data_IF_910639082907
#
_entry.id   IF_910639082907
#
_cell.length_a   1.000
_cell.length_b   1.000
_cell.length_c   1.000
_cell.angle_alpha   90.00
_cell.angle_beta   90.00
_cell.angle_gamma   90.00
#
_symmetry.space_group_name_H-M   'P 1'
#
loop_
_entity.id
_entity.type
_entity.pdbx_description
1 polymer ?
#
# COMPACT_ATOMS: atom_id res chain seq x y z
N UNK A 1 1.51 -49.95 38.34
CA UNK A 1 1.28 -48.68 38.95
C UNK A 1 1.98 -48.30 37.62
N UNK A 2 1.22 -46.65 37.46
CA UNK A 2 1.96 -45.68 36.34
C UNK A 2 2.54 -44.66 37.53
N UNK A 3 2.80 -43.60 36.82
CA UNK A 3 3.51 -43.70 35.58
C UNK A 3 5.62 -42.99 35.10
N UNK A 4 5.61 -42.31 34.15
CA UNK A 4 6.53 -41.63 33.83
C UNK A 4 5.92 -40.53 33.31
N UNK A 5 6.56 -39.22 34.13
CA UNK A 5 6.14 -37.96 33.13
C UNK A 5 6.40 -37.41 31.93
N UNK A 6 5.77 -36.56 31.28
CA UNK A 6 5.77 -35.99 30.23
C UNK A 6 7.30 -34.91 30.04
N UNK A 7 7.64 -34.69 29.00
CA UNK A 7 8.60 -34.19 28.77
C UNK A 7 8.38 -32.76 27.16
N UNK A 8 7.90 -32.18 27.17
CA UNK A 8 7.36 -31.10 26.19
C UNK A 8 8.06 -30.42 25.50
N UNK A 9 7.91 -30.65 23.68
CA UNK A 9 9.05 -29.90 23.19
C UNK A 9 8.92 -28.67 23.05
N UNK A 10 9.51 -27.66 23.34
CA UNK A 10 9.00 -26.18 22.96
C UNK A 10 9.14 -26.04 21.97
N UNK A 11 8.08 -25.27 21.13
CA UNK A 11 7.70 -24.56 19.86
C UNK A 11 9.09 -23.97 19.67
N UNK A 12 9.61 -24.34 18.23
CA UNK A 12 10.62 -23.92 17.73
C UNK A 12 10.19 -22.04 17.54
N UNK A 13 11.35 -21.25 18.14
CA UNK A 13 11.32 -20.00 18.02
C UNK A 13 11.70 -19.40 16.44
N UNK A 14 10.72 -18.74 16.31
CA UNK A 14 10.43 -18.19 14.69
C UNK A 14 11.72 -17.19 14.92
N UNK A 15 13.01 -17.40 14.57
CA UNK A 15 14.23 -16.63 14.37
C UNK A 15 13.73 -15.43 13.63
N UNK A 16 13.51 -14.18 13.81
CA UNK A 16 13.35 -12.94 13.04
C UNK A 16 14.21 -13.18 11.78
N UNK A 17 13.69 -13.64 10.75
CA UNK A 17 14.63 -13.45 9.39
C UNK A 17 15.58 -12.10 9.22
N UNK A 18 16.72 -12.28 8.69
CA UNK A 18 17.91 -11.16 8.95
C UNK A 18 17.68 -9.97 8.17
N UNK A 19 16.11 -9.75 7.35
CA UNK A 19 15.64 -8.49 6.95
C UNK A 19 15.88 -7.16 7.81
N UNK A 20 15.06 -8.03 8.91
CA UNK A 20 14.63 -6.48 10.07
C UNK A 20 15.99 -5.47 10.05
N UNK A 21 17.18 -5.85 10.45
CA UNK A 21 17.89 -4.76 10.67
C UNK A 21 18.52 -3.85 8.83
N UNK A 22 18.56 -4.87 8.47
CA UNK A 22 19.29 -4.31 6.79
C UNK A 22 17.65 -3.50 6.24
N UNK A 23 16.57 -4.00 6.60
CA UNK A 23 15.26 -2.96 6.23
C UNK A 23 15.41 -1.86 6.87
N UNK A 24 15.77 -1.46 8.18
CA UNK A 24 15.78 -0.32 8.96
C UNK A 24 16.40 0.45 8.23
N UNK A 25 17.70 0.20 7.91
CA UNK A 25 18.59 0.85 7.32
C UNK A 25 18.36 1.32 5.57
N UNK A 26 17.47 0.06 5.37
CA UNK A 26 17.35 0.68 3.66
C UNK A 26 16.12 1.72 3.62
N UNK A 27 15.39 1.44 4.81
CA UNK A 27 13.96 2.64 4.74
C UNK A 27 15.03 3.94 5.07
N UNK A 28 15.35 4.09 6.19
CA UNK A 28 15.79 5.42 5.97
C UNK A 28 16.79 5.99 5.37
N UNK A 29 17.70 5.00 4.21
CA UNK A 29 18.29 5.67 3.03
C UNK A 29 17.31 5.99 1.98
N UNK A 30 16.24 4.77 1.91
CA UNK A 30 15.69 4.85 1.09
C UNK A 30 14.35 6.58 1.12
N UNK A 31 14.26 6.77 2.48
CA UNK A 31 13.53 8.12 3.39
C UNK A 31 14.26 9.30 2.85
N UNK A 32 16.23 9.41 2.47
CA UNK A 32 16.96 10.65 2.43
C UNK A 32 16.74 10.84 1.15
N UNK A 33 16.68 9.43 0.21
CA UNK A 33 17.04 9.96 -1.19
C UNK A 33 15.21 9.79 -1.85
N UNK A 34 14.23 9.97 -0.90
CA UNK A 34 12.92 10.61 -1.45
C UNK A 34 12.61 12.43 -1.17
N UNK A 35 13.31 12.36 0.14
CA UNK A 35 13.80 14.02 0.15
C UNK A 35 14.60 14.63 -0.50
N UNK A 36 15.90 14.26 -1.17
CA UNK A 36 16.73 14.44 -1.91
C UNK A 36 15.71 14.65 -3.61
N UNK A 37 14.11 14.05 -3.88
CA UNK A 37 14.22 13.81 -5.08
C UNK A 37 14.50 12.64 -5.41
N UNK A 38 15.49 11.71 -5.44
CA UNK A 38 16.02 10.67 -5.93
C UNK A 38 15.21 9.44 -5.94
N UNK A 39 14.04 9.96 -6.19
CA UNK A 39 12.56 8.62 -6.42
C UNK A 39 13.24 7.41 -7.07
N UNK A 40 13.71 7.28 -7.97
CA UNK A 40 14.38 6.41 -8.78
C UNK A 40 15.27 5.16 -7.69
N UNK A 41 16.23 5.91 -7.32
CA UNK A 41 16.97 4.88 -6.04
C UNK A 41 16.33 4.75 -4.69
N UNK A 42 15.69 5.33 -4.77
CA UNK A 42 14.85 4.95 -3.35
C UNK A 42 14.02 4.02 -3.70
N UNK A 43 13.28 4.35 -4.77
CA UNK A 43 12.51 3.11 -5.17
C UNK A 43 13.24 1.43 -5.43
N UNK A 44 14.19 1.74 -5.67
CA UNK A 44 15.19 0.05 -6.07
C UNK A 44 15.31 -0.09 -4.26
N UNK A 45 15.95 1.05 -3.62
CA UNK A 45 16.00 0.64 -2.16
C UNK A 45 14.98 -0.70 -1.21
N UNK A 46 13.68 -0.11 -1.68
CA UNK A 46 12.22 -0.18 -1.32
C UNK A 46 11.98 -1.36 -2.15
N UNK A 47 12.44 -2.22 -2.77
CA UNK A 47 11.46 -3.33 -3.84
C UNK A 47 11.00 -4.19 -3.07
N UNK A 48 12.44 -4.71 -2.09
CA UNK A 48 12.37 -6.03 -1.84
C UNK A 48 11.83 -6.02 -0.42
N UNK A 49 11.59 -5.22 0.07
CA UNK A 49 11.18 -4.69 1.59
C UNK A 49 9.43 -4.58 1.65
N UNK A 50 8.67 -4.73 0.56
CA UNK A 50 7.29 -4.39 0.35
C UNK A 50 6.14 -4.81 0.96
N UNK A 51 6.61 -5.38 2.34
CA UNK A 51 5.44 -5.31 3.29
C UNK A 51 5.89 -7.06 3.93
N UNK A 52 7.01 -7.23 4.74
CA UNK A 52 7.78 -8.27 5.68
C UNK A 52 6.57 -8.81 6.48
N UNK A 53 7.31 -8.76 7.49
CA UNK A 53 6.00 -9.71 8.80
C UNK A 53 4.78 -9.14 9.54
N UNK A 54 4.75 -7.82 8.57
CA UNK A 54 3.36 -7.02 8.87
C UNK A 54 3.90 -6.02 10.58
N UNK A 55 5.51 -5.52 10.14
CA UNK A 55 5.46 -4.44 11.54
C UNK A 55 5.15 -3.03 10.82
N UNK A 56 5.19 -2.48 11.90
CA UNK A 56 5.42 -0.92 11.52
C UNK A 56 6.41 -0.29 10.43
N UNK A 57 7.42 -0.88 10.65
CA UNK A 57 8.61 -0.87 9.37
C UNK A 57 7.77 -1.14 8.06
N UNK A 58 7.28 -2.39 8.19
CA UNK A 58 6.99 -2.78 6.24
C UNK A 58 6.09 -2.16 6.44
N UNK A 59 5.06 -1.20 6.96
CA UNK A 59 3.99 -0.86 6.42
C UNK A 59 4.77 0.42 6.09
N UNK A 60 5.46 1.11 6.69
CA UNK A 60 6.35 2.67 6.75
C UNK A 60 6.97 2.01 5.38
N UNK A 61 7.69 1.53 4.84
CA UNK A 61 8.41 0.83 2.92
C UNK A 61 7.34 1.00 2.17
N UNK A 62 6.25 -0.19 2.47
CA UNK A 62 5.30 -0.06 1.74
C UNK A 62 4.55 1.01 1.37
N UNK A 63 4.15 1.77 2.22
CA UNK A 63 3.88 2.84 1.66
C UNK A 63 4.73 4.15 1.17
N UNK A 64 6.03 4.28 1.86
CA UNK A 64 6.95 5.11 1.01
C UNK A 64 7.37 4.65 -0.17
N UNK A 65 7.35 3.40 -0.25
CA UNK A 65 7.32 2.66 -1.89
C UNK A 65 6.19 3.17 -2.64
N UNK A 66 5.20 3.21 -2.07
CA UNK A 66 3.70 3.85 -2.90
C UNK A 66 4.16 5.46 -2.92
N UNK A 67 4.41 6.10 -2.33
CA UNK A 67 4.48 7.85 -2.27
C UNK A 67 5.62 7.92 -3.33
N UNK A 68 6.60 7.21 -3.48
CA UNK A 68 7.90 7.15 -4.35
C UNK A 68 7.41 7.01 -5.70
N UNK A 69 6.74 5.69 -6.21
CA UNK A 69 5.88 5.32 -7.49
C UNK A 69 5.02 6.58 -7.97
N UNK A 70 3.91 7.03 -7.22
CA UNK A 70 3.67 8.22 -7.36
C UNK A 70 4.11 9.00 -7.67
N UNK A 71 5.58 10.17 -7.20
CA UNK A 71 6.60 10.90 -8.13
C UNK A 71 7.07 10.26 -9.30
N UNK A 72 6.70 9.34 -9.60
CA UNK A 72 7.72 8.42 -11.15
C UNK A 72 6.26 8.69 -11.28
N UNK A 73 5.49 8.86 -11.19
CA UNK A 73 3.57 8.70 -12.18
C UNK A 73 3.55 7.25 -12.92
N UNK A 74 4.62 6.58 -12.08
CA UNK A 74 4.77 4.91 -12.67
C UNK A 74 2.79 4.02 -12.34
N UNK A 75 2.22 4.23 -12.96
CA UNK A 75 0.85 4.12 -12.80
C UNK A 75 0.85 2.32 -12.38
N UNK A 76 1.39 1.94 -13.15
CA UNK A 76 1.61 0.22 -13.03
C UNK A 76 1.61 -0.07 -11.55
N UNK A 77 2.84 0.43 -10.99
CA UNK A 77 3.40 -0.02 -9.87
C UNK A 77 2.42 0.77 -8.83
N UNK A 78 1.65 1.51 -9.10
CA UNK A 78 0.95 2.18 -7.93
C UNK A 78 0.10 1.54 -7.54
N UNK A 79 -0.82 1.04 -9.03
CA UNK A 79 -2.29 0.04 -9.16
C UNK A 79 -1.84 -1.19 -7.99
N UNK A 80 -0.35 -1.56 -8.04
CA UNK A 80 -0.13 -2.68 -7.41
C UNK A 80 0.23 -2.85 -6.08
N UNK A 81 0.88 -1.78 -5.97
CA UNK A 81 1.46 -1.42 -4.78
C UNK A 81 0.33 -1.38 -3.85
N UNK A 82 -0.76 -0.09 -4.53
CA UNK A 82 -1.54 0.81 -3.63
C UNK A 82 -2.61 -0.57 -3.14
N UNK A 83 -2.92 -1.53 -4.04
CA UNK A 83 -3.95 -2.42 -3.86
C UNK A 83 -3.34 -3.69 -2.66
N UNK A 84 -2.15 -3.87 -2.69
CA UNK A 84 -1.33 -4.69 -1.89
C UNK A 84 -1.74 -3.70 -0.27
N UNK A 85 -1.16 -2.45 -0.57
CA UNK A 85 -1.15 -1.80 0.87
C UNK A 85 -2.89 -1.46 1.48
N UNK A 86 -3.91 -1.51 0.88
CA UNK A 86 -4.76 -1.11 1.27
C UNK A 86 -5.54 -2.48 1.84
N UNK A 87 -5.19 -3.58 0.97
CA UNK A 87 -5.73 -4.96 1.26
C UNK A 87 -4.65 -5.86 2.93
N UNK A 88 -3.68 -5.18 2.88
CA UNK A 88 -2.84 -5.96 4.00
C UNK A 88 -2.97 -4.92 5.35
N UNK A 89 -2.57 -3.51 5.05
CA UNK A 89 -2.51 -2.89 6.20
C UNK A 89 -4.33 -2.02 6.22
N UNK A 90 -5.68 -2.39 6.32
CA UNK A 90 -6.35 -1.18 5.88
C UNK A 90 -7.44 -0.92 6.84
N UNK A 91 -6.10 -0.58 8.17
CA UNK A 91 -6.54 0.60 9.22
C UNK A 91 -5.59 1.19 9.35
N UNK A 92 -4.25 1.44 8.65
CA UNK A 92 -3.33 2.32 8.05
C UNK A 92 -3.99 4.17 7.69
N UNK A 93 -3.75 4.68 8.49
CA UNK A 93 -4.34 6.21 7.62
C UNK A 93 -4.77 6.09 5.99
N UNK A 94 -3.47 5.83 5.44
CA UNK A 94 -3.12 6.29 4.43
C UNK A 94 -3.74 5.10 3.23
N UNK A 95 -4.63 3.96 4.01
CA UNK A 95 -4.88 2.91 2.91
C UNK A 95 -6.04 3.27 2.30
N UNK A 96 -6.96 4.40 2.43
CA UNK A 96 -8.05 5.11 1.36
C UNK A 96 -7.07 6.09 0.80
N UNK A 97 -6.08 6.87 1.42
CA UNK A 97 -5.69 7.39 -0.08
C UNK A 97 -4.93 6.35 -1.01
N UNK A 98 -4.43 5.47 -0.66
CA UNK A 98 -3.54 4.29 -1.64
C UNK A 98 -4.67 3.88 -2.79
N UNK A 99 -5.92 3.39 -1.95
CA UNK A 99 -6.74 3.28 -3.25
C UNK A 99 -7.43 4.46 -4.05
N UNK A 100 -7.76 5.28 -3.47
CA UNK A 100 -7.50 6.68 -4.60
C UNK A 100 -6.99 6.73 -5.32
N UNK A 101 -5.24 6.36 -5.18
CA UNK A 101 -4.15 7.23 -6.49
C UNK A 101 -4.15 5.37 -7.03
N UNK A 102 -5.36 4.05 -6.80
CA UNK A 102 -4.89 3.23 -7.82
C UNK A 102 -5.94 3.55 -8.79
N UNK A 103 -7.35 4.52 -8.19
CA UNK A 103 -8.52 4.94 -9.11
C UNK A 103 -8.06 5.55 -9.57
N UNK A 104 -7.02 6.73 -9.67
CA UNK A 104 -6.42 7.79 -10.75
C UNK A 104 -5.79 7.11 -11.67
N UNK A 105 -4.67 6.23 -10.95
CA UNK A 105 -3.93 5.43 -12.01
C UNK A 105 -4.85 4.49 -13.37
N UNK A 106 -5.66 4.08 -12.82
CA UNK A 106 -6.97 3.36 -14.25
C UNK A 106 -7.08 4.13 -14.81
N UNK A 107 -7.51 5.48 -14.21
CA UNK A 107 -8.37 6.56 -14.70
C UNK A 107 -7.38 7.07 -15.74
N UNK A 108 -6.06 7.54 -15.28
CA UNK A 108 -5.04 7.87 -16.56
C UNK A 108 -4.71 6.90 -17.55
N UNK A 109 -4.76 5.38 -17.38
CA UNK A 109 -4.73 4.42 -18.05
C UNK A 109 -5.82 4.10 -19.06
N UNK A 110 -7.43 5.11 -19.06
CA UNK A 110 -8.25 4.80 -19.67
C UNK A 110 -8.77 3.15 -19.49
N UNK A 111 -8.59 2.71 -18.05
CA UNK A 111 -9.31 2.07 -17.47
C UNK A 111 -10.66 2.59 -16.23
N UNK A 112 -11.17 3.54 -17.16
CA UNK A 112 -12.20 4.19 -16.49
C UNK A 112 -13.64 3.54 -15.46
N UNK A 113 -14.27 2.09 -16.56
CA UNK A 113 -14.73 1.49 -15.67
C UNK A 113 -14.06 0.77 -14.19
N UNK A 114 -12.38 0.59 -14.32
CA UNK A 114 -12.40 -0.03 -12.94
C UNK A 114 -11.89 0.91 -12.46
N UNK A 115 -11.40 1.78 -12.33
CA UNK A 115 -11.70 3.21 -11.85
C UNK A 115 -12.59 3.81 -10.97
N UNK A 116 -14.08 3.56 -11.61
CA UNK A 116 -15.02 3.79 -11.03
C UNK A 116 -15.29 2.57 -9.96
N UNK A 117 -15.41 1.56 -9.98
CA UNK A 117 -14.94 0.05 -9.71
C UNK A 117 -14.14 0.38 -8.33
N UNK A 118 -13.40 0.76 -8.10
CA UNK A 118 -12.16 0.90 -7.09
C UNK A 118 -11.92 2.35 -6.62
N UNK A 119 -13.44 3.10 -7.15
CA UNK A 119 -13.87 4.23 -6.29
C UNK A 119 -15.25 4.23 -5.51
N UNK A 120 -15.61 3.23 -5.82
CA UNK A 120 -17.18 2.81 -5.30
C UNK A 120 -16.45 1.88 -4.13
N UNK A 121 -15.44 0.80 -4.54
CA UNK A 121 -14.91 0.42 -3.19
C UNK A 121 -14.52 1.27 -2.53
N UNK A 122 -13.83 2.46 -2.12
CA UNK A 122 -12.83 3.00 -1.50
C UNK A 122 -13.91 3.63 -0.77
N UNK A 123 -15.39 4.12 -1.32
CA UNK A 123 -16.59 4.98 -0.48
C UNK A 123 -16.92 3.83 0.03
N UNK A 124 -17.44 2.40 0.13
CA UNK A 124 -18.00 1.35 0.32
C UNK A 124 -16.74 1.24 2.30
N UNK A 125 -15.80 0.99 1.84
CA UNK A 125 -14.55 0.94 2.13
C UNK A 125 -14.32 1.65 3.63
N UNK A 126 -13.90 2.86 3.21
CA UNK A 126 -13.49 3.78 4.22
C UNK A 126 -14.81 5.60 3.91
N UNK A 127 -15.58 5.40 4.28
CA UNK A 127 -16.54 6.24 4.18
C UNK A 127 -16.34 7.59 4.61
N UNK A 128 -15.74 7.91 5.51
CA UNK A 128 -15.32 8.87 6.69
C UNK A 128 -13.84 9.58 6.34
N UNK A 129 -13.55 9.09 5.26
CA UNK A 129 -12.24 9.77 4.83
C UNK A 129 -12.44 10.98 3.87
N UNK A 130 -11.31 11.76 3.59
CA UNK A 130 -11.07 12.41 2.57
C UNK A 130 -10.95 12.11 0.92
N UNK A 131 -10.28 10.72 1.08
CA UNK A 131 -10.01 10.17 0.13
C UNK A 131 -11.53 9.65 -0.45
N UNK A 132 -12.05 9.27 0.48
CA UNK A 132 -13.38 8.54 -0.07
C UNK A 132 -14.43 10.02 -0.71
N UNK A 133 -14.13 11.15 -0.29
CA UNK A 133 -14.99 12.52 -0.43
C UNK A 133 -14.47 13.16 -2.08
N UNK A 134 -13.90 12.62 -1.97
CA UNK A 134 -13.09 13.06 -3.51
C UNK A 134 -12.93 11.81 -4.72
N UNK A 135 -13.21 10.67 -4.16
CA UNK A 135 -14.10 9.19 -4.77
C UNK A 135 -15.05 9.39 -5.14
N UNK A 136 -16.22 10.11 -4.25
CA UNK A 136 -17.56 10.50 -4.56
C UNK A 136 -17.44 12.02 -5.94
N UNK A 137 -16.70 12.78 -5.77
CA UNK A 137 -17.01 14.06 -6.43
C UNK A 137 -16.61 13.53 -7.47
N UNK A 138 -15.32 12.32 -8.22
CA UNK A 138 -15.01 11.72 -9.50
C UNK A 138 -15.62 11.17 -10.23
N UNK A 139 -16.80 10.61 -9.43
CA UNK A 139 -17.86 9.66 -9.65
C UNK A 139 -18.87 10.35 -10.24
N UNK A 140 -19.39 11.55 -9.42
CA UNK A 140 -20.20 12.33 -9.62
C UNK A 140 -19.90 12.93 -10.94
N UNK A 141 -19.09 13.68 -11.16
CA UNK A 141 -18.15 14.42 -12.51
C UNK A 141 -18.76 13.27 -13.95
N UNK A 142 -18.19 12.52 -13.42
CA UNK A 142 -18.70 11.63 -15.11
C UNK A 142 -19.82 10.89 -15.43
N UNK A 143 -20.72 11.24 -14.09
CA UNK A 143 -22.30 10.95 -14.25
C UNK A 143 -22.97 12.05 -15.04
N UNK A 144 -22.03 13.29 -14.91
CA UNK A 144 -22.38 14.43 -15.53
C UNK A 144 -22.46 14.50 -17.54
N UNK A 145 -20.91 13.92 -17.70
CA UNK A 145 -20.31 13.79 -18.88
C UNK A 145 -21.19 12.62 -19.72
N UNK A 146 -21.37 12.05 -18.93
CA UNK A 146 -22.21 10.66 -20.19
C UNK A 146 -23.79 11.21 -20.35
N UNK A 147 -24.62 12.04 -19.58
CA UNK A 147 -25.45 12.51 -19.39
C UNK A 147 -25.76 14.20 -20.46
N UNK A 148 -24.80 13.90 -21.35
CA UNK A 148 -24.70 15.47 -22.37
C UNK A 148 -25.17 14.84 -23.65
N UNK A 149 -25.97 15.65 -24.42
CA UNK A 149 -26.71 14.34 -25.77
C UNK A 149 -25.56 14.80 -27.18
#
# INVERSE_FOLDING_TARGET
>A
MQPAPTADKPPARIAPKPASRNSSAAYQEATRLYQAGKYAEAAKLLRDDGGGDGSELAQSSLHLLLLTQQKLNHCQSIIQIGQRFSRRFPQHPSAADALYAVGECQWKMQQQDIARDTWRQLRLRYPKTDAAARAQIRLQSQRSNLRQP
#
